data_IF_693566627458
#
_entry.id   IF_693566627458
#
_cell.length_a   1.000
_cell.length_b   1.000
_cell.length_c   1.000
_cell.angle_alpha   90.00
_cell.angle_beta   90.00
_cell.angle_gamma   90.00
#
_symmetry.space_group_name_H-M   'P 1'
#
loop_
_entity.id
_entity.type
_entity.pdbx_description
1 polymer ?
#
# COMPACT_ATOMS: atom_id res chain seq x y z
N UNK A 1 46.56 -1.63 2.09
CA UNK A 1 45.40 -2.01 3.05
C UNK A 1 44.53 -1.23 2.22
N UNK A 2 44.50 -0.50 1.22
CA UNK A 2 43.68 0.51 1.05
C UNK A 2 43.23 -0.09 -1.07
N UNK A 3 43.02 -1.19 -1.33
CA UNK A 3 42.97 -0.91 -2.63
C UNK A 3 41.86 -2.16 -3.28
N UNK A 4 41.11 -2.78 -2.47
CA UNK A 4 40.06 -3.80 -2.90
C UNK A 4 38.45 -3.11 -2.69
N UNK A 5 38.59 -1.77 -1.83
CA UNK A 5 37.54 -0.89 -1.66
C UNK A 5 36.79 -0.35 -2.96
N UNK A 6 37.99 0.26 -3.89
CA UNK A 6 37.61 0.90 -5.01
C UNK A 6 37.46 -0.31 -6.23
N UNK A 7 37.15 -1.66 -6.27
CA UNK A 7 36.68 -2.39 -7.24
C UNK A 7 35.13 -2.74 -7.19
N UNK A 8 34.22 -2.54 -5.81
CA UNK A 8 32.94 -2.97 -5.75
C UNK A 8 32.31 -1.44 -6.16
N UNK A 9 32.58 -0.50 -6.40
CA UNK A 9 31.84 0.54 -6.69
C UNK A 9 31.65 1.03 -8.36
N UNK A 10 32.90 0.39 -9.10
CA UNK A 10 32.75 -0.01 -10.43
C UNK A 10 31.78 -0.72 -11.41
N UNK A 11 31.68 -1.69 -10.63
CA UNK A 11 30.74 -3.33 -11.26
C UNK A 11 29.46 -2.21 -10.97
N UNK A 12 29.18 -1.90 -9.96
CA UNK A 12 27.27 -1.49 -9.28
C UNK A 12 27.10 -0.01 -10.40
N UNK A 13 27.94 0.41 -10.83
CA UNK A 13 27.86 1.51 -12.27
C UNK A 13 27.63 0.79 -13.49
N UNK A 14 28.56 0.07 -13.47
CA UNK A 14 28.15 -0.56 -15.48
C UNK A 14 26.74 -1.11 -15.57
N UNK A 15 26.59 -2.06 -14.49
CA UNK A 15 25.10 -2.63 -14.18
C UNK A 15 23.82 -1.71 -14.74
N UNK A 16 23.67 -0.70 -14.58
CA UNK A 16 22.28 0.28 -14.27
C UNK A 16 22.54 1.51 -15.78
N UNK A 17 23.06 1.04 -16.59
CA UNK A 17 22.98 1.41 -18.25
C UNK A 17 22.64 0.69 -19.26
N UNK A 18 22.56 -0.52 -18.89
CA UNK A 18 21.88 -1.27 -19.76
C UNK A 18 20.31 -1.67 -20.09
N UNK A 19 19.85 -1.36 -18.68
CA UNK A 19 18.18 -1.58 -19.14
C UNK A 19 17.56 -0.79 -19.30
N UNK A 20 18.09 0.51 -19.67
CA UNK A 20 17.14 2.04 -19.85
C UNK A 20 17.11 2.45 -21.72
N UNK A 21 17.07 1.34 -22.40
CA UNK A 21 17.49 1.38 -23.54
C UNK A 21 16.67 0.29 -24.48
N UNK A 22 15.06 0.35 -24.56
CA UNK A 22 13.91 0.50 -25.41
C UNK A 22 12.84 0.25 -24.61
N UNK A 23 12.01 1.68 -25.18
CA UNK A 23 10.68 1.70 -25.94
C UNK A 23 10.42 3.46 -26.02
N UNK A 24 10.87 4.24 -26.22
CA UNK A 24 9.81 5.77 -27.11
C UNK A 24 10.11 6.10 -28.06
N UNK A 25 9.22 5.86 -29.14
CA UNK A 25 9.04 6.17 -30.78
C UNK A 25 8.13 5.34 -31.21
N UNK A 26 7.05 5.70 -31.93
CA UNK A 26 6.40 6.48 -32.69
C UNK A 26 5.08 6.31 -34.00
N UNK A 27 4.53 6.48 -33.81
CA UNK A 27 3.49 8.10 -33.27
C UNK A 27 1.96 7.68 -33.88
N UNK A 28 1.40 9.20 -33.45
CA UNK A 28 -0.63 9.07 -34.00
C UNK A 28 -0.55 8.14 -35.16
N UNK A 29 -1.96 7.65 -34.89
CA UNK A 29 -2.50 7.27 -35.95
C UNK A 29 -4.34 7.90 -35.76
N UNK A 30 -4.65 8.39 -36.27
CA UNK A 30 -6.44 9.30 -36.48
C UNK A 30 -7.54 8.25 -37.06
N UNK A 31 -8.27 7.50 -35.94
CA UNK A 31 -8.97 6.80 -36.14
C UNK A 31 -10.43 7.41 -37.04
N UNK A 32 -11.37 7.85 -38.18
CA UNK A 32 -11.91 8.47 -38.68
C UNK A 32 -13.44 8.65 -37.90
N UNK A 33 -14.41 9.57 -37.52
CA UNK A 33 -15.98 9.64 -37.68
C UNK A 33 -16.57 9.11 -39.17
N UNK A 34 -17.10 8.02 -38.06
CA UNK A 34 -18.57 7.75 -38.82
C UNK A 34 -19.88 7.90 -38.41
N UNK A 35 -21.17 9.11 -39.08
CA UNK A 35 -22.31 9.13 -38.63
C UNK A 35 -23.13 7.91 -38.65
N UNK A 36 -24.12 7.47 -37.87
CA UNK A 36 -25.23 6.34 -38.09
C UNK A 36 -26.80 6.63 -37.52
N UNK A 37 -26.83 6.96 -37.77
CA UNK A 37 -28.59 7.92 -36.95
C UNK A 37 -29.48 7.01 -37.67
N UNK A 38 -30.06 5.86 -36.90
CA UNK A 38 -31.56 6.18 -36.88
C UNK A 38 -32.46 5.40 -35.23
N UNK A 39 -33.33 5.96 -34.77
CA UNK A 39 -34.25 5.41 -33.76
C UNK A 39 -35.33 4.31 -34.85
N UNK A 40 -35.95 3.37 -34.38
CA UNK A 40 -37.47 3.97 -33.64
C UNK A 40 -37.93 3.36 -32.69
N UNK A 41 -39.01 3.91 -31.93
CA UNK A 41 -39.74 3.49 -30.58
C UNK A 41 -40.18 1.67 -30.76
N UNK A 42 -40.94 1.47 -29.86
CA UNK A 42 -41.19 1.64 -28.27
C UNK A 42 -41.32 0.55 -27.62
N UNK A 43 -41.43 0.24 -26.51
CA UNK A 43 -42.10 -0.61 -25.05
C UNK A 43 -41.96 0.06 -24.04
N UNK A 44 -42.96 0.01 -22.96
CA UNK A 44 -42.91 0.32 -21.69
C UNK A 44 -42.67 -0.78 -20.40
N UNK A 45 -42.07 -0.86 -19.60
CA UNK A 45 -41.76 -2.11 -18.58
C UNK A 45 -41.25 -1.15 -17.22
N UNK A 46 -42.09 -0.68 -16.72
CA UNK A 46 -41.80 -0.03 -15.23
C UNK A 46 -41.53 -1.24 -14.54
N UNK A 47 -40.42 -0.73 -13.85
CA UNK A 47 -39.76 -1.37 -12.61
C UNK A 47 -39.65 -0.71 -11.19
N UNK A 48 -40.16 -0.74 -10.81
CA UNK A 48 -40.29 0.39 -9.23
C UNK A 48 -38.91 -0.43 -8.63
N UNK A 49 -37.91 0.64 -8.74
CA UNK A 49 -36.45 0.65 -7.95
C UNK A 49 -37.14 1.03 -6.66
N UNK A 50 -36.59 0.66 -5.43
CA UNK A 50 -36.69 0.79 -4.18
C UNK A 50 -36.01 1.87 -4.05
N UNK A 51 -36.68 2.99 -3.14
CA UNK A 51 -36.18 4.41 -2.85
C UNK A 51 -34.92 4.68 -2.12
N UNK A 52 -34.40 4.48 -3.11
CA UNK A 52 -32.61 4.45 -2.55
C UNK A 52 -32.19 5.97 -1.84
N UNK A 53 -32.32 5.59 -0.27
CA UNK A 53 -31.99 6.44 0.69
C UNK A 53 -30.35 7.09 0.27
N UNK A 54 -30.51 8.44 -0.30
CA UNK A 54 -29.58 9.66 -0.86
C UNK A 54 -28.74 9.48 0.33
N UNK A 55 -27.92 9.31 0.65
CA UNK A 55 -27.07 9.17 2.25
C UNK A 55 -26.28 11.27 1.52
N UNK A 56 -27.34 12.35 2.27
CA UNK A 56 -26.44 13.95 2.03
C UNK A 56 -25.02 13.40 2.20
N UNK A 57 -23.98 12.99 1.70
CA UNK A 57 -22.34 13.17 1.98
C UNK A 57 -22.37 14.75 1.67
N UNK A 58 -22.03 15.20 2.81
CA UNK A 58 -21.00 16.49 3.20
C UNK A 58 -19.90 16.49 2.41
N UNK A 59 -19.74 17.35 1.44
CA UNK A 59 -18.77 17.34 0.61
C UNK A 59 -17.26 17.53 1.40
N UNK A 60 -16.88 17.86 2.73
CA UNK A 60 -16.13 18.11 3.08
C UNK A 60 -15.36 16.69 4.60
N UNK A 61 -16.34 15.88 4.27
CA UNK A 61 -15.78 14.65 5.17
C UNK A 61 -15.13 13.58 4.71
N UNK A 62 -15.53 13.64 2.86
CA UNK A 62 -15.12 12.31 2.13
C UNK A 62 -13.62 12.59 2.31
N UNK A 63 -12.85 12.97 2.12
CA UNK A 63 -11.36 12.59 2.44
C UNK A 63 -11.34 11.53 3.28
N UNK A 64 -11.60 12.06 4.82
CA UNK A 64 -11.73 11.58 6.11
C UNK A 64 -11.94 9.70 6.07
N UNK A 65 -13.28 9.78 5.69
CA UNK A 65 -13.73 8.42 5.26
C UNK A 65 -12.77 7.58 4.99
N UNK A 66 -12.41 7.89 3.70
CA UNK A 66 -11.38 7.26 2.98
C UNK A 66 -10.09 6.60 4.08
N UNK A 67 -9.25 7.62 4.59
CA UNK A 67 -8.38 7.76 5.01
C UNK A 67 -8.50 6.62 6.64
N UNK A 68 -9.40 6.50 7.20
CA UNK A 68 -9.80 5.88 8.54
C UNK A 68 -9.94 4.05 6.85
N UNK A 69 -10.87 4.13 6.17
CA UNK A 69 -11.15 2.81 5.63
C UNK A 69 -9.30 2.27 5.41
N UNK A 70 -8.33 3.44 4.67
CA UNK A 70 -7.24 2.63 4.58
C UNK A 70 -6.47 2.41 5.46
N UNK A 71 -6.66 2.95 6.97
CA UNK A 71 -6.05 2.55 8.12
C UNK A 71 -6.36 1.17 8.24
N UNK A 72 -7.68 1.14 8.23
CA UNK A 72 -8.06 -0.57 8.49
C UNK A 72 -7.76 -1.60 7.63
N UNK A 73 -7.53 -1.47 6.54
CA UNK A 73 -7.27 -2.02 5.36
C UNK A 73 -6.01 -2.46 5.25
N UNK A 74 -5.07 -1.33 5.51
CA UNK A 74 -3.92 -1.34 5.83
C UNK A 74 -3.22 -1.99 6.80
N UNK A 75 -3.59 -2.40 8.18
CA UNK A 75 -3.41 -2.53 9.65
C UNK A 75 -2.65 -3.50 9.50
N UNK A 76 -1.91 -4.40 10.11
CA UNK A 76 -1.47 -5.58 10.00
C UNK A 76 -2.53 -6.73 11.19
N UNK A 77 -2.94 -7.40 10.09
CA UNK A 77 -3.81 -8.76 10.87
C UNK A 77 -3.55 -9.49 12.62
N UNK A 78 -2.59 -8.91 13.29
CA UNK A 78 -2.05 -9.14 14.29
C UNK A 78 -2.32 -8.38 15.49
N UNK A 79 -1.49 -7.26 15.48
CA UNK A 79 -1.78 -6.39 16.45
C UNK A 79 -2.58 -4.89 15.97
N UNK A 80 -2.89 -5.04 14.90
CA UNK A 80 -4.25 -4.10 14.24
C UNK A 80 -3.71 -3.11 13.84
N UNK A 81 -2.33 -2.91 14.51
CA UNK A 81 -2.00 -1.32 13.92
C UNK A 81 -1.01 -1.14 12.59
N UNK A 82 -1.17 0.10 12.33
CA UNK A 82 -0.65 0.76 11.02
C UNK A 82 1.49 0.69 11.13
N UNK A 83 1.96 -0.10 11.13
CA UNK A 83 3.08 -0.02 11.30
C UNK A 83 3.83 0.44 9.98
N UNK A 84 5.28 1.47 10.55
CA UNK A 84 5.67 2.16 9.58
C UNK A 84 6.91 1.04 9.23
N UNK A 85 7.27 0.13 9.78
CA UNK A 85 8.43 -1.03 9.71
C UNK A 85 7.79 -2.19 8.76
N UNK A 86 8.87 -2.89 8.14
CA UNK A 86 8.30 -3.45 6.61
C UNK A 86 7.01 -4.79 7.03
N UNK A 87 6.24 -4.99 5.86
CA UNK A 87 5.33 -5.22 6.10
C UNK A 87 5.43 -6.19 5.14
N UNK A 88 4.82 -7.49 5.60
CA UNK A 88 4.66 -8.42 4.87
C UNK A 88 3.21 -9.03 4.70
N UNK A 89 3.47 -9.61 3.14
CA UNK A 89 2.43 -10.32 2.81
C UNK A 89 1.97 -11.62 2.72
N UNK A 90 1.25 -12.63 3.31
CA UNK A 90 0.81 -14.13 2.66
C UNK A 90 0.51 -14.33 1.49
N UNK A 91 0.88 -15.78 0.81
CA UNK A 91 0.49 -15.71 -0.31
C UNK A 91 -1.16 -15.03 -0.90
N UNK A 92 -2.07 -15.52 -0.10
CA UNK A 92 -3.29 -14.77 0.20
C UNK A 92 -3.85 -13.53 0.09
N UNK A 93 -2.57 -12.27 0.36
CA UNK A 93 -2.61 -11.08 0.49
C UNK A 93 -2.95 -10.44 1.85
N UNK A 94 -2.85 -11.20 3.52
CA UNK A 94 -3.13 -11.08 4.57
C UNK A 94 -1.66 -10.24 4.98
N UNK A 95 -1.71 -9.05 5.64
CA UNK A 95 -0.58 -8.36 5.91
C UNK A 95 -0.14 -8.21 7.42
N UNK A 96 1.09 -8.42 7.70
CA UNK A 96 1.71 -8.35 8.68
C UNK A 96 3.22 -7.83 9.43
N UNK A 97 3.15 -6.95 10.09
CA UNK A 97 4.22 -5.99 10.32
C UNK A 97 5.54 -7.02 10.92
N UNK A 98 6.58 -6.25 10.60
CA UNK A 98 7.99 -7.47 10.63
C UNK A 98 7.85 -7.80 12.40
N UNK A 99 7.32 -7.00 13.46
CA UNK A 99 7.53 -7.71 14.46
C UNK A 99 6.57 -8.63 14.74
N UNK A 100 5.12 -8.84 14.37
CA UNK A 100 4.30 -9.84 14.35
C UNK A 100 4.43 -11.00 13.33
N UNK A 101 5.08 -11.07 12.27
CA UNK A 101 5.67 -11.51 11.61
C UNK A 101 6.99 -12.15 12.24
N UNK A 102 7.52 -11.80 12.42
CA UNK A 102 9.01 -12.98 13.25
C UNK A 102 8.43 -13.10 14.76
N UNK A 103 7.58 -12.71 15.41
CA UNK A 103 6.93 -13.54 16.37
C UNK A 103 6.10 -14.80 15.91
N UNK A 104 5.76 -14.98 15.23
CA UNK A 104 4.92 -15.94 14.77
C UNK A 104 5.93 -17.09 14.07
N UNK A 105 6.74 -16.92 13.42
CA UNK A 105 7.45 -17.57 12.78
C UNK A 105 8.37 -18.54 14.36
N UNK A 106 8.74 -17.42 15.17
CA UNK A 106 9.74 -17.66 16.65
C UNK A 106 9.20 -18.80 17.31
N UNK A 107 7.45 -18.41 18.04
CA UNK A 107 6.45 -19.03 18.02
C UNK A 107 6.23 -20.67 17.85
N UNK A 108 6.25 -20.62 16.70
CA UNK A 108 5.90 -21.80 15.87
C UNK A 108 7.05 -22.76 16.19
N UNK A 109 8.77 -22.06 15.99
CA UNK A 109 9.78 -22.80 15.80
C UNK A 109 10.24 -23.39 17.50
N UNK A 110 9.55 -22.83 18.39
CA UNK A 110 9.70 -23.43 19.50
C UNK A 110 8.72 -23.96 20.28
N UNK A 111 7.86 -24.32 19.45
CA UNK A 111 6.81 -25.87 19.37
C UNK A 111 6.98 -27.11 18.32
N UNK A 112 8.04 -27.17 17.30
CA UNK A 112 8.18 -27.93 16.33
C UNK A 112 6.62 -27.78 15.77
N UNK A 113 5.98 -26.06 15.39
CA UNK A 113 4.96 -26.46 14.43
C UNK A 113 5.37 -25.39 13.52
N UNK A 114 4.60 -26.23 12.40
CA UNK A 114 4.54 -25.26 10.80
C UNK A 114 3.63 -23.37 11.38
N UNK A 115 4.34 -22.72 10.87
CA UNK A 115 4.32 -21.63 10.81
C UNK A 115 2.50 -21.45 9.62
N UNK A 116 1.89 -20.78 10.40
CA UNK A 116 0.18 -20.67 9.18
C UNK A 116 0.23 -18.78 9.25
N UNK A 117 -0.67 -18.20 8.70
CA UNK A 117 -1.29 -17.42 8.51
C UNK A 117 -2.56 -17.35 9.37
N UNK A 118 -2.62 -16.06 10.49
CA UNK A 118 -3.54 -16.53 11.05
C UNK A 118 -4.95 -16.68 10.73
N UNK A 119 -5.15 -15.38 9.41
CA UNK A 119 -6.41 -15.26 8.88
C UNK A 119 -6.86 -16.15 8.16
N UNK A 120 -5.99 -16.81 6.96
CA UNK A 120 -6.48 -18.23 5.79
C UNK A 120 -5.45 -19.78 6.00
N UNK A 121 -4.65 -19.57 7.01
CA UNK A 121 -3.81 -20.71 7.47
C UNK A 121 -2.66 -21.51 6.52
N UNK A 122 -2.83 -20.27 5.25
CA UNK A 122 -1.59 -20.71 4.47
C UNK A 122 -0.27 -21.10 5.21
N UNK A 123 0.69 -22.19 5.06
CA UNK A 123 2.08 -21.95 5.11
C UNK A 123 2.10 -20.67 5.01
N UNK A 124 3.24 -19.76 6.63
CA UNK A 124 4.47 -19.03 6.03
C UNK A 124 5.56 -18.57 6.45
N UNK A 125 6.21 -18.30 5.36
CA UNK A 125 7.97 -18.52 5.68
C UNK A 125 8.60 -16.91 5.13
N UNK A 126 9.47 -17.02 5.66
CA UNK A 126 10.81 -16.13 5.44
C UNK A 126 10.83 -16.08 3.01
N UNK A 127 10.49 -17.15 3.01
CA UNK A 127 10.97 -17.63 1.66
C UNK A 127 9.52 -17.22 0.86
N UNK A 128 7.96 -17.42 1.64
CA UNK A 128 6.71 -17.84 0.31
C UNK A 128 6.31 -16.31 0.80
N UNK A 129 6.32 -15.60 1.85
CA UNK A 129 5.83 -14.24 2.49
C UNK A 129 6.63 -13.19 1.69
N UNK A 130 6.20 -12.23 1.09
CA UNK A 130 6.80 -10.97 0.20
C UNK A 130 6.77 -9.75 1.54
N UNK A 131 7.66 -9.03 0.95
CA UNK A 131 7.28 -8.06 1.75
C UNK A 131 7.02 -6.61 0.63
N UNK A 132 6.01 -5.83 1.55
CA UNK A 132 5.24 -4.93 0.57
C UNK A 132 5.45 -3.92 0.21
N UNK A 133 6.65 -3.73 -0.59
CA UNK A 133 7.22 -2.24 -0.49
C UNK A 133 6.13 -0.74 -0.69
N UNK A 134 5.19 -1.48 -1.73
CA UNK A 134 3.54 -0.78 -1.93
C UNK A 134 3.23 -0.10 -0.54
N UNK A 135 2.78 -1.50 0.44
CA UNK A 135 1.83 -1.07 0.96
C UNK A 135 2.72 -0.20 2.44
N UNK A 136 4.13 -0.03 2.34
CA UNK A 136 4.97 0.60 2.71
C UNK A 136 5.12 1.47 3.08
N UNK A 137 4.99 2.47 1.31
CA UNK A 137 4.60 3.39 0.67
C UNK A 137 3.69 4.06 1.11
N UNK A 138 2.35 3.38 0.64
CA UNK A 138 0.81 3.68 0.78
C UNK A 138 0.89 4.39 2.33
N UNK A 139 1.36 3.56 3.30
CA UNK A 139 1.61 3.88 4.86
C UNK A 139 2.32 5.03 5.00
N UNK A 140 3.58 5.04 4.55
CA UNK A 140 3.80 6.46 4.70
C UNK A 140 3.88 7.79 4.27
N UNK A 141 2.92 7.70 3.75
CA UNK A 141 2.07 8.75 2.96
C UNK A 141 1.09 9.18 3.64
N UNK A 142 0.41 7.88 4.48
CA UNK A 142 -1.02 8.51 5.31
C UNK A 142 -0.57 9.61 6.43
N UNK A 143 -1.62 9.97 6.61
CA UNK A 143 -1.95 11.30 8.02
C UNK A 143 -1.21 10.60 9.44
N UNK A 144 -0.86 11.38 9.86
CA UNK A 144 -0.68 11.50 11.84
C UNK A 144 -0.78 12.15 12.57
N UNK A 145 -1.09 12.64 13.56
CA UNK A 145 -1.06 13.37 14.21
C UNK A 145 -0.12 13.37 15.98
N UNK A 146 0.97 14.78 15.92
CA UNK A 146 1.58 14.79 16.35
C UNK A 146 1.43 14.68 17.91
N UNK A 147 1.74 13.69 19.17
CA UNK A 147 1.19 13.89 20.21
C UNK A 147 1.47 15.07 21.18
N UNK A 148 2.80 15.78 20.99
CA UNK A 148 2.58 16.85 21.78
C UNK A 148 2.03 18.48 21.00
N UNK A 149 2.17 18.64 19.65
CA UNK A 149 1.65 20.16 19.65
C UNK A 149 0.64 20.13 18.79
N UNK A 150 -0.26 18.55 18.55
CA UNK A 150 -1.61 18.26 17.58
C UNK A 150 -1.68 18.33 16.19
N UNK A 151 -0.55 19.24 15.56
CA UNK A 151 -0.39 18.96 13.80
C UNK A 151 -0.30 17.72 13.60
N UNK A 152 -0.91 18.08 12.21
CA UNK A 152 -0.78 16.43 11.25
C UNK A 152 0.36 17.00 10.31
N UNK A 153 1.32 15.78 9.79
CA UNK A 153 2.12 15.30 9.22
C UNK A 153 2.22 14.28 8.92
N UNK A 154 2.70 13.83 7.71
CA UNK A 154 2.97 12.18 7.04
C UNK A 154 3.77 11.61 8.27
N UNK A 155 3.22 9.98 7.98
CA UNK A 155 3.95 8.70 8.58
C UNK A 155 5.30 9.07 8.88
N UNK A 156 6.12 9.31 7.53
CA UNK A 156 7.26 9.41 7.09
C UNK A 156 8.16 10.38 8.20
N UNK A 157 7.38 11.70 8.47
CA UNK A 157 8.23 12.45 9.03
C UNK A 157 8.12 12.88 10.30
N UNK A 158 6.75 12.16 11.24
CA UNK A 158 6.56 11.80 12.44
C UNK A 158 7.69 12.01 13.26
N UNK A 159 8.37 10.84 13.03
CA UNK A 159 9.33 10.63 13.75
C UNK A 159 10.34 11.81 13.69
N UNK A 160 11.13 12.34 13.16
CA UNK A 160 11.73 13.57 12.77
C UNK A 160 11.11 14.60 13.69
N UNK A 161 9.90 15.00 13.45
CA UNK A 161 9.36 15.78 14.26
C UNK A 161 9.20 16.08 15.37
N UNK A 162 8.71 15.10 15.86
CA UNK A 162 8.54 14.82 17.40
C UNK A 162 10.04 14.23 18.02
N UNK A 163 11.24 14.41 17.61
CA UNK A 163 12.75 14.52 17.80
C UNK A 163 13.72 15.42 18.16
N UNK A 164 13.28 16.28 16.82
CA UNK A 164 14.26 17.24 16.47
C UNK A 164 13.21 19.19 16.14
N UNK A 165 11.80 18.43 15.80
CA UNK A 165 11.55 20.31 14.88
C UNK A 165 10.09 20.38 16.10
N UNK A 166 9.24 19.29 16.65
CA UNK A 166 8.69 20.15 17.77
C UNK A 166 9.04 21.13 18.42
N UNK A 167 8.23 21.77 18.86
CA UNK A 167 8.44 23.07 19.47
C UNK A 167 8.26 22.30 21.46
N UNK A 168 6.88 21.52 21.17
CA UNK A 168 6.32 21.59 22.38
C UNK A 168 6.65 20.42 23.00
N UNK A 169 7.43 19.98 22.99
CA UNK A 169 8.21 18.43 23.66
C UNK A 169 9.02 18.70 24.80
#
# INVERSE_FOLDING_TARGET
MTEIATLISNDLQQNLSSEIVNLSSDTNETILLTTGTTNPMLDSTVIDEPPTKKCKITTNDKPRLLEERLSSILSCCICLDLSTLPIFQCINGHLMCASCFNHLLADCKLKDEQTTCPNCRCEISKSNCTRNLAVEKTISELPIQCDYCLQIFLRSEIKTHQSQNCLDR
#
